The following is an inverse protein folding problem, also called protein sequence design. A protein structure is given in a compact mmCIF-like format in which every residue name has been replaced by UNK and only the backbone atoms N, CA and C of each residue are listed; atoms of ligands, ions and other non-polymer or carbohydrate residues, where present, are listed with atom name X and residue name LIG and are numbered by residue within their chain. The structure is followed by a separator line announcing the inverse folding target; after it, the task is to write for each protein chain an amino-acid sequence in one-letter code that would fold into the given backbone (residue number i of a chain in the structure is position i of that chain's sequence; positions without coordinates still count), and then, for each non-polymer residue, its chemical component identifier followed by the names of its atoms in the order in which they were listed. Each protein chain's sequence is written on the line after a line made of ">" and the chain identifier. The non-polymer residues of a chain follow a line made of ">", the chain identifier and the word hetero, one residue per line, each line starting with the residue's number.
data_IF_325580828943
#
_entry.id   IF_325580828943
#
_cell.length_a   1.000
_cell.length_b   1.000
_cell.length_c   1.000
_cell.angle_alpha   90.00
_cell.angle_beta   90.00
_cell.angle_gamma   90.00
#
_symmetry.space_group_name_H-M   'P 1'
#
loop_
_entity.id
_entity.type
_entity.pdbx_description
1 polymer ?
#
# COMPACT_ATOMS: atom_id res chain seq x y z
N UNK A 1 -15.87 -3.96 -10.27
CA UNK A 1 -15.45 -3.98 -8.90
C UNK A 1 -15.45 -2.62 -8.48
N UNK A 2 -15.97 -1.82 -7.50
CA UNK A 2 -16.31 -0.27 -7.31
C UNK A 2 -15.36 -0.21 -6.08
N UNK A 3 -13.83 0.26 -7.08
CA UNK A 3 -13.11 0.76 -5.73
C UNK A 3 -13.04 1.94 -5.94
N UNK A 4 -13.62 2.62 -4.47
CA UNK A 4 -13.60 3.93 -4.31
C UNK A 4 -12.11 4.89 -4.38
N UNK A 5 -11.38 4.52 -3.89
CA UNK A 5 -9.83 4.75 -3.18
C UNK A 5 -8.56 3.96 -4.29
N UNK A 6 -7.39 4.58 -3.87
CA UNK A 6 -6.48 3.76 -4.24
C UNK A 6 -5.75 3.22 -3.97
N UNK A 7 -5.12 1.98 -4.42
CA UNK A 7 -4.12 0.99 -4.34
C UNK A 7 -2.92 1.49 -4.67
N UNK A 8 -2.04 1.13 -4.16
CA UNK A 8 -0.83 1.40 -4.08
C UNK A 8 0.06 0.11 -3.48
N UNK A 9 0.91 -0.77 -4.16
CA UNK A 9 1.78 -1.64 -4.38
C UNK A 9 3.16 -1.35 -4.35
N UNK A 10 4.27 -1.60 -3.30
CA UNK A 10 5.49 -1.95 -3.52
C UNK A 10 6.24 -2.96 -3.93
N UNK A 11 6.66 -3.47 -4.99
CA UNK A 11 7.09 -4.65 -5.22
C UNK A 11 8.84 -4.99 -5.07
N UNK A 12 9.66 -5.74 -4.48
CA UNK A 12 10.65 -6.25 -4.46
C UNK A 12 11.18 -6.84 -5.94
N UNK A 13 11.27 -6.16 -6.80
CA UNK A 13 11.98 -6.86 -8.29
C UNK A 13 12.75 -5.40 -8.84
N UNK A 14 13.20 -6.07 -9.98
CA UNK A 14 14.12 -5.43 -11.04
C UNK A 14 13.13 -4.47 -11.78
N UNK A 15 13.21 -3.20 -11.90
CA UNK A 15 12.25 -2.18 -12.78
C UNK A 15 11.73 -3.05 -13.53
N UNK A 16 12.45 -3.30 -15.11
CA UNK A 16 11.72 -4.56 -15.81
C UNK A 16 10.73 -5.50 -15.85
N UNK A 17 11.12 -5.80 -14.47
CA UNK A 17 9.97 -6.93 -14.43
C UNK A 17 9.07 -6.50 -13.68
N UNK A 18 9.32 -5.63 -12.71
CA UNK A 18 8.11 -4.80 -12.47
C UNK A 18 6.82 -4.09 -13.35
N UNK A 19 7.29 -3.54 -14.34
CA UNK A 19 6.90 -2.87 -15.63
C UNK A 19 6.34 -4.26 -16.10
N UNK A 20 6.90 -5.32 -16.58
CA UNK A 20 6.21 -6.43 -17.15
C UNK A 20 4.74 -6.82 -16.32
N UNK A 21 4.97 -7.47 -15.03
CA UNK A 21 4.59 -7.39 -14.14
C UNK A 21 2.97 -6.46 -14.17
N UNK A 22 2.86 -4.98 -14.04
CA UNK A 22 2.46 -4.46 -14.39
C UNK A 22 1.29 -4.43 -15.38
N UNK A 23 1.93 -4.43 -16.67
CA UNK A 23 1.54 -4.78 -18.01
C UNK A 23 0.50 -5.66 -17.92
N UNK A 24 0.84 -6.95 -17.02
CA UNK A 24 0.04 -7.98 -16.99
C UNK A 24 -1.31 -7.89 -16.10
N UNK A 25 -1.28 -7.14 -15.15
CA UNK A 25 -2.27 -6.96 -13.95
C UNK A 25 -3.26 -5.96 -14.40
N UNK A 26 -2.58 -4.81 -15.68
CA UNK A 26 -3.59 -4.43 -16.25
C UNK A 26 -4.23 -5.03 -17.13
N UNK A 27 -3.66 -5.87 -17.75
CA UNK A 27 -4.69 -6.56 -18.87
C UNK A 27 -5.50 -7.46 -18.24
N UNK A 28 -5.19 -8.11 -17.31
CA UNK A 28 -6.15 -9.24 -16.19
C UNK A 28 -7.38 -8.58 -15.22
N UNK A 29 -7.27 -7.61 -15.08
CA UNK A 29 -7.72 -6.82 -14.07
C UNK A 29 -9.05 -5.69 -14.68
N UNK A 30 -10.19 -5.83 -13.40
CA UNK A 30 -10.94 -5.04 -13.23
C UNK A 30 -10.39 -3.16 -13.46
N UNK A 31 -9.64 -2.79 -12.63
CA UNK A 31 -9.39 -1.75 -12.63
C UNK A 31 -8.16 -1.35 -13.19
N UNK A 32 -7.93 -0.01 -13.27
CA UNK A 32 -6.68 -0.01 -14.22
C UNK A 32 -5.23 0.18 -12.81
N UNK A 33 -4.17 -0.49 -13.49
CA UNK A 33 -3.09 -1.09 -12.77
C UNK A 33 -2.23 -0.19 -13.46
N UNK A 34 -1.23 0.35 -13.31
CA UNK A 34 -0.43 0.70 -13.46
C UNK A 34 1.02 1.56 -13.06
N UNK A 35 2.22 1.76 -14.03
CA UNK A 35 3.18 2.07 -12.95
C UNK A 35 2.84 3.55 -12.29
N UNK A 36 3.77 3.70 -11.03
CA UNK A 36 3.79 4.78 -10.40
C UNK A 36 5.34 5.58 -10.68
N UNK A 37 5.38 6.74 -10.98
CA UNK A 37 5.98 7.71 -11.95
C UNK A 37 5.98 8.93 -11.09
N UNK A 38 7.27 9.72 -11.11
CA UNK A 38 7.23 11.36 -10.56
C UNK A 38 6.34 12.06 -11.52
N UNK A 39 5.42 12.94 -10.91
CA UNK A 39 4.33 13.49 -11.36
C UNK A 39 2.92 13.13 -11.24
N UNK A 40 2.66 11.97 -11.26
CA UNK A 40 1.18 11.58 -10.82
C UNK A 40 0.96 12.15 -9.74
N UNK A 41 -0.48 11.60 -9.77
CA UNK A 41 -1.55 12.26 -8.88
C UNK A 41 -2.26 10.79 -8.68
N UNK A 42 -2.44 10.87 -7.15
CA UNK A 42 -3.61 9.67 -7.01
C UNK A 42 -4.82 9.75 -7.08
N UNK A 43 -5.00 9.08 -8.17
CA UNK A 43 -6.86 8.96 -8.17
C UNK A 43 -7.08 7.37 -8.03
N UNK A 44 -8.38 7.78 -7.15
CA UNK A 44 -9.32 6.70 -6.97
C UNK A 44 -10.10 5.70 -8.14
N UNK A 45 -9.98 4.16 -7.86
CA UNK A 45 -10.42 3.61 -8.33
C UNK A 45 -9.17 2.91 -9.08
N UNK A 46 -8.26 3.32 -8.84
CA UNK A 46 -6.54 3.19 -10.00
C UNK A 46 -5.68 2.29 -8.65
N UNK A 47 -4.93 1.18 -9.19
CA UNK A 47 -3.81 0.64 -8.78
C UNK A 47 -2.84 1.12 -9.18
N UNK A 48 -1.30 1.81 -8.14
CA UNK A 48 -0.67 2.06 -8.44
C UNK A 48 0.99 1.06 -8.37
N UNK A 49 1.87 0.20 -9.12
CA UNK A 49 2.50 -0.27 -8.88
C UNK A 49 3.95 0.56 -9.05
N UNK A 50 4.82 0.18 -7.75
CA UNK A 50 5.83 0.43 -7.62
C UNK A 50 6.79 -0.51 -7.38
N UNK A 51 8.02 -0.34 -7.86
CA UNK A 51 9.60 -1.36 -7.78
C UNK A 51 10.07 -0.61 -6.38
N UNK A 52 10.83 -1.59 -5.67
CA UNK A 52 11.49 -1.17 -4.39
C UNK A 52 12.86 -0.23 -5.22
N UNK A 53 12.77 -0.11 -6.34
CA UNK A 53 14.23 0.53 -6.92
C UNK A 53 13.66 1.67 -7.37
N UNK A 54 12.59 1.95 -7.46
CA UNK A 54 12.32 3.65 -7.87
C UNK A 54 12.28 4.56 -7.17
N UNK A 55 12.55 4.36 -5.72
CA UNK A 55 12.48 5.35 -4.80
C UNK A 55 11.67 6.36 -4.83
N UNK A 56 9.86 5.93 -4.45
CA UNK A 56 9.41 6.84 -4.12
C UNK A 56 8.74 7.46 -3.17
N UNK A 57 7.94 8.53 -3.00
CA UNK A 57 7.09 8.85 -2.25
C UNK A 57 6.25 9.82 -2.13
N UNK A 58 5.22 10.23 -1.48
CA UNK A 58 3.50 11.29 -1.77
C UNK A 58 4.45 12.13 -1.31
N UNK A 59 3.81 13.58 -1.79
CA UNK A 59 4.41 14.75 -1.43
C UNK A 59 3.06 15.64 -1.63
N UNK A 60 2.06 16.17 -1.18
CA UNK A 60 1.39 17.34 -1.11
C UNK A 60 2.13 18.42 -2.48
N UNK A 61 1.08 18.50 -3.59
CA UNK A 61 1.57 19.69 -4.17
C UNK A 61 0.24 20.22 -4.83
N UNK A 62 0.45 21.20 -4.36
CA UNK A 62 -1.02 22.15 -4.06
C UNK A 62 -2.18 21.69 -3.69
N UNK A 63 -3.29 21.19 -4.38
CA UNK A 63 -4.34 20.35 -4.25
C UNK A 63 -4.64 19.28 -4.68
N UNK A 64 -3.23 18.85 -4.97
CA UNK A 64 -3.23 17.29 -5.15
C UNK A 64 -2.06 16.41 -4.39
N UNK A 65 -2.40 15.18 -4.27
CA UNK A 65 -1.61 14.50 -3.59
C UNK A 65 -0.22 13.75 -4.81
N UNK A 66 0.86 14.14 -5.43
CA UNK A 66 1.72 13.73 -6.11
C UNK A 66 2.62 13.20 -6.19
N UNK A 67 3.15 11.66 -6.67
CA UNK A 67 4.60 10.64 -6.19
C UNK A 67 5.61 11.64 -6.68
N UNK A 68 6.17 11.61 -5.90
CA UNK A 68 7.56 12.44 -6.53
C UNK A 68 8.88 10.74 -6.16
N UNK A 69 9.72 11.78 -7.01
CA UNK A 69 11.36 10.38 -6.55
C UNK A 69 11.82 11.27 -5.33
N UNK A 70 12.03 9.99 -4.65
CA UNK A 70 12.84 10.54 -2.99
C UNK A 70 13.97 9.99 -2.97
N UNK A 71 14.47 10.63 -1.56
CA UNK A 71 15.67 10.06 -1.61
C UNK A 71 15.91 9.09 -0.40
N UNK A 72 16.93 7.87 -0.84
CA UNK A 72 16.42 6.84 0.30
C UNK A 72 16.77 7.22 1.73
N UNK A 73 16.09 7.10 2.59
CA UNK A 73 16.19 7.68 3.71
C UNK A 73 17.24 6.56 4.77
N UNK A 74 17.92 7.26 5.61
CA UNK A 74 19.09 6.05 6.36
C UNK A 74 17.87 5.24 7.51
N UNK A 75 18.26 3.62 7.29
CA UNK A 75 17.17 2.61 8.08
C UNK A 75 15.53 2.80 7.22
N UNK A 76 15.24 3.54 6.70
CA UNK A 76 13.77 3.16 6.21
C UNK A 76 14.29 2.90 4.98
N UNK A 77 13.93 1.21 4.63
CA UNK A 77 13.26 0.77 3.22
C UNK A 77 12.44 1.49 2.48
N UNK A 78 11.69 1.10 1.19
CA UNK A 78 10.86 1.89 0.13
C UNK A 78 9.45 1.41 0.61
N UNK A 79 9.55 0.44 1.01
CA UNK A 79 7.84 -0.26 1.61
C UNK A 79 7.65 1.21 2.68
N UNK A 80 8.43 0.96 3.66
CA UNK A 80 8.60 1.96 4.83
C UNK A 80 8.45 3.61 4.58
N UNK A 81 9.12 4.12 3.51
CA UNK A 81 9.39 5.37 3.32
C UNK A 81 7.74 5.93 2.44
N UNK A 82 7.18 4.90 1.80
CA UNK A 82 5.92 4.88 1.01
C UNK A 82 4.64 5.02 2.21
N UNK A 83 4.68 4.20 2.56
CA UNK A 83 3.75 4.08 3.96
C UNK A 83 3.42 5.28 4.66
N UNK A 84 4.58 6.02 5.17
CA UNK A 84 5.40 7.08 6.46
C UNK A 84 4.55 8.03 5.55
N UNK A 85 5.09 8.08 4.17
CA UNK A 85 4.41 9.33 3.09
C UNK A 85 2.96 9.18 2.39
N UNK A 86 2.55 8.13 2.70
CA UNK A 86 0.94 7.88 2.79
C UNK A 86 0.29 8.74 3.68
N UNK A 87 0.54 7.85 4.73
CA UNK A 87 -0.38 7.64 6.09
C UNK A 87 -0.10 9.79 6.63
N UNK A 88 1.12 10.09 6.49
CA UNK A 88 1.48 11.19 6.96
C UNK A 88 -0.01 12.01 6.51
N UNK A 89 -0.36 12.20 5.05
CA UNK A 89 -1.50 12.95 4.67
C UNK A 89 -3.11 11.82 5.02
N UNK A 90 -3.18 11.07 4.40
CA UNK A 90 -4.33 9.72 4.66
C UNK A 90 -5.05 9.79 6.18
N UNK A 91 -4.24 9.50 7.21
CA UNK A 91 -3.93 9.18 8.50
C UNK A 91 -5.09 7.86 8.71
N UNK A 92 -6.18 8.34 8.97
CA UNK A 92 -6.74 7.27 9.54
C UNK A 92 -7.85 6.73 8.39
N UNK A 93 -7.49 6.97 6.82
CA UNK A 93 -7.83 6.53 5.81
C UNK A 93 -7.10 5.50 4.85
N UNK A 94 -5.92 4.90 5.85
CA UNK A 94 -5.29 4.44 5.15
C UNK A 94 -4.94 2.73 6.11
N UNK A 95 -5.14 1.86 4.95
CA UNK A 95 -4.96 0.72 5.19
C UNK A 95 -3.44 -0.05 4.73
N UNK A 96 -3.04 -0.33 5.68
CA UNK A 96 -1.23 -1.15 5.26
C UNK A 96 -1.20 -2.17 5.25
N UNK A 97 -1.24 -3.42 4.14
CA UNK A 97 -1.07 -4.45 3.99
C UNK A 97 0.71 -5.00 3.66
N UNK A 98 0.74 -6.23 4.71
CA UNK A 98 1.78 -7.06 4.07
C UNK A 98 1.63 -7.89 4.01
N UNK A 99 2.30 -8.63 2.30
CA UNK A 99 2.01 -9.67 1.59
C UNK A 99 2.84 -10.27 1.86
N UNK A 100 3.55 -11.65 1.13
CA UNK A 100 4.41 -12.30 1.32
C UNK A 100 5.61 -11.54 0.72
N UNK A 101 6.78 -11.86 1.45
CA UNK A 101 8.18 -11.20 1.00
C UNK A 101 9.05 -11.59 1.97
N UNK A 102 10.58 -11.63 1.66
CA UNK A 102 12.06 -12.05 2.44
C UNK A 102 12.50 -10.81 3.14
N UNK A 103 12.16 -9.49 2.82
CA UNK A 103 12.72 -8.38 3.04
C UNK A 103 12.58 -7.94 4.47
N UNK A 104 13.61 -7.56 5.01
CA UNK A 104 12.94 -6.98 6.63
C UNK A 104 12.32 -5.11 6.52
N UNK A 105 11.77 -4.48 5.99
CA UNK A 105 11.05 -3.39 5.45
C UNK A 105 9.74 -3.50 6.05
N UNK A 106 9.31 -2.37 5.74
CA UNK A 106 7.19 -2.01 6.51
C UNK A 106 7.08 -1.87 7.41
N UNK A 107 8.23 -2.55 8.79
CA UNK A 107 7.95 -2.31 9.95
C UNK A 107 7.78 -0.84 10.66
N UNK A 108 8.40 0.23 10.00
CA UNK A 108 8.39 1.62 10.77
C UNK A 108 7.01 1.89 9.99
N UNK A 109 6.85 1.68 8.66
CA UNK A 109 5.88 2.14 7.75
C UNK A 109 4.24 1.64 8.25
N UNK A 110 3.98 0.25 9.32
CA UNK A 110 3.32 -0.28 9.70
C UNK A 110 3.68 1.00 11.10
N UNK A 111 4.21 1.42 11.79
CA UNK A 111 4.19 1.45 12.64
C UNK A 111 3.75 3.11 12.51
N UNK A 112 3.86 3.47 11.38
CA UNK A 112 3.76 5.08 11.04
C UNK A 112 1.40 5.04 10.73
N UNK A 113 1.32 3.69 10.51
CA UNK A 113 0.06 3.51 9.84
C UNK A 113 -0.19 3.61 11.02
N UNK A 114 -0.16 2.54 12.38
CA UNK A 114 -0.79 2.98 13.60
C UNK A 114 -1.11 4.24 14.36
N UNK A 115 0.10 4.95 14.16
CA UNK A 115 0.19 5.67 14.88
C UNK A 115 -0.83 6.97 13.98
N UNK A 116 -0.93 6.86 13.33
CA UNK A 116 -2.01 7.92 12.70
C UNK A 116 -3.63 7.32 12.71
N UNK A 117 -3.78 6.34 13.32
CA UNK A 117 -4.93 5.87 13.58
C UNK A 117 -5.87 5.10 11.90
N UNK A 118 -4.55 4.63 11.25
CA UNK A 118 -5.03 3.44 9.99
C UNK A 118 -4.83 1.63 10.62
N UNK A 119 -5.47 1.57 9.93
CA UNK A 119 -5.28 0.00 10.09
C UNK A 119 -4.02 -0.55 9.45
N UNK A 120 -3.54 -1.62 10.06
CA UNK A 120 -2.49 -2.35 9.59
C UNK A 120 -2.67 -3.92 9.41
N UNK A 121 -2.45 -4.49 8.63
CA UNK A 121 -2.88 -5.90 8.50
C UNK A 121 -1.61 -6.66 7.74
N UNK A 122 -1.71 -7.70 8.08
CA UNK A 122 -0.16 -8.81 7.75
C UNK A 122 -1.15 -10.21 6.96
N UNK A 123 -0.43 -10.45 5.86
CA UNK A 123 -0.65 -11.80 5.29
C UNK A 123 -0.54 -12.81 5.83
N UNK A 124 -1.79 -13.97 6.46
CA UNK A 124 -1.18 -15.20 7.14
C UNK A 124 -0.13 -15.56 6.43
N UNK A 125 1.42 -16.44 7.43
CA UNK A 125 1.93 -16.63 7.03
C UNK A 125 1.95 -17.98 6.73
N UNK A 126 0.81 -19.25 6.46
CA UNK A 126 0.76 -19.70 6.06
C UNK A 126 0.05 -19.71 4.93
N UNK A 127 -0.17 -18.72 4.33
CA UNK A 127 -0.58 -18.66 2.73
C UNK A 127 0.69 -17.54 2.09
N UNK A 128 2.07 -17.47 2.94
CA UNK A 128 3.11 -16.64 2.21
C UNK A 128 4.21 -17.94 1.30
N UNK A 129 4.47 -17.54 0.84
CA UNK A 129 5.71 -18.27 -0.44
C UNK A 129 7.06 -17.83 0.63
N UNK A 130 7.13 -16.42 0.69
CA UNK A 130 8.21 -16.19 1.34
C UNK A 130 7.78 -15.32 2.96
N UNK A 131 7.72 -15.18 4.26
CA UNK A 131 7.03 -15.26 5.15
C UNK A 131 8.06 -14.19 5.92
N UNK A 132 9.04 -14.03 6.27
CA UNK A 132 10.00 -13.39 6.82
C UNK A 132 9.75 -11.56 7.05
N UNK A 133 9.16 -11.11 6.47
CA UNK A 133 8.78 -9.82 6.27
C UNK A 133 7.51 -10.00 7.22
N UNK A 134 6.68 -10.73 6.40
CA UNK A 134 5.19 -10.39 7.75
C UNK A 134 5.75 -11.34 9.37
N UNK A 135 6.63 -12.05 9.21
CA UNK A 135 7.24 -12.71 10.92
C UNK A 135 7.48 -11.51 11.76
N UNK A 136 8.72 -10.91 10.81
CA UNK A 136 9.01 -9.87 11.40
C UNK A 136 8.43 -8.35 11.96
N UNK A 137 7.49 -8.26 11.61
CA UNK A 137 6.43 -7.08 11.60
C UNK A 137 5.83 -7.52 12.60
N UNK A 138 4.84 -8.94 12.48
CA UNK A 138 4.23 -9.42 13.64
C UNK A 138 5.15 -9.71 15.04
N UNK A 139 6.42 -9.78 14.94
CA UNK A 139 7.25 -9.54 16.10
C UNK A 139 7.18 -8.37 16.88
N UNK A 140 7.44 -7.19 15.63
CA UNK A 140 8.04 -5.67 16.67
C UNK A 140 6.82 -4.74 16.39
N UNK A 141 5.79 -5.26 15.99
CA UNK A 141 4.47 -4.45 15.82
C UNK A 141 3.16 -4.46 15.97
N UNK A 142 2.17 -4.00 16.30
CA UNK A 142 0.99 -3.78 16.43
C UNK A 142 0.39 -3.98 15.32
N UNK A 143 -0.33 -5.31 14.94
CA UNK A 143 -1.28 -5.22 13.90
C UNK A 143 -2.51 -5.57 14.38
N UNK A 144 -3.53 -5.14 13.45
CA UNK A 144 -4.82 -4.91 13.76
C UNK A 144 -5.25 -6.83 13.53
N UNK A 145 -5.06 -7.11 12.16
CA UNK A 145 -5.75 -8.26 11.66
C UNK A 145 -4.85 -9.35 11.01
N UNK A 146 -4.79 -10.30 11.18
CA UNK A 146 -4.02 -11.39 9.98
C UNK A 146 -4.92 -11.88 9.14
N UNK A 147 -4.72 -12.05 7.80
CA UNK A 147 -6.14 -12.40 6.94
C UNK A 147 -5.03 -13.53 5.78
N UNK A 148 -6.01 -14.64 5.70
CA UNK A 148 -6.09 -15.55 4.40
C UNK A 148 -5.81 -14.74 3.22
N UNK A 149 -5.35 -15.25 1.96
CA UNK A 149 -5.17 -15.02 0.94
C UNK A 149 -6.18 -14.86 0.20
N UNK A 150 -7.59 -15.67 0.75
CA UNK A 150 -8.80 -16.26 0.13
C UNK A 150 -9.35 -14.52 0.63
N UNK A 151 -9.57 -14.15 1.84
CA UNK A 151 -9.87 -13.09 2.57
C UNK A 151 -9.84 -11.80 2.29
N UNK A 152 -8.19 -11.57 1.76
CA UNK A 152 -7.49 -10.77 1.28
C UNK A 152 -8.54 -9.62 0.38
N UNK A 153 -8.88 -10.21 -0.83
CA UNK A 153 -9.60 -9.23 -1.66
C UNK A 153 -10.78 -8.98 -0.97
N UNK A 154 -11.38 -9.79 -0.12
CA UNK A 154 -13.23 -9.25 0.59
C UNK A 154 -12.26 -8.20 1.76
N UNK A 155 -11.28 -7.99 2.08
CA UNK A 155 -10.69 -7.09 3.11
C UNK A 155 -10.66 -5.61 2.34
N UNK A 156 -9.74 -6.06 1.37
CA UNK A 156 -9.40 -4.72 0.61
C UNK A 156 -10.98 -3.90 0.20
N UNK A 157 -11.59 -4.97 -0.84
CA UNK A 157 -12.92 -4.18 -1.22
C UNK A 157 -13.64 -3.85 0.37
N UNK A 158 -13.95 -3.92 1.75
CA UNK A 158 -14.36 -3.50 2.65
C UNK A 158 -13.82 -2.17 2.76
N UNK A 159 -13.02 -2.06 2.69
CA UNK A 159 -12.06 -0.80 3.02
C UNK A 159 -12.52 0.42 1.66
N UNK A 160 -12.94 -0.03 0.67
CA UNK A 160 -13.68 1.07 -0.20
C UNK A 160 -15.03 1.32 -0.63
N UNK A 161 -15.89 0.54 0.40
CA UNK A 161 -17.10 0.39 0.34
C UNK A 161 -17.14 2.15 0.66
N UNK A 162 -18.24 2.93 0.14
CA UNK A 162 -18.55 4.35 1.07
C UNK A 162 -19.21 4.17 2.01
N UNK A 163 -18.78 4.94 3.46
CA UNK A 163 -19.50 4.55 4.22
C UNK A 163 -21.02 4.95 4.26
N UNK A 164 -22.23 4.46 3.97
CA UNK A 164 -23.30 5.11 4.07
C UNK A 164 -23.24 5.86 4.65
N UNK A 165 -23.58 7.59 3.91
CA UNK A 165 -23.33 8.64 4.36
C UNK A 165 -24.71 8.61 5.72
N UNK A 166 -24.11 9.19 7.09
CA UNK A 166 -24.82 9.65 7.79
C UNK A 166 -25.81 10.90 7.14
N UNK A 167 -27.16 11.02 7.30
CA UNK A 167 -27.43 11.87 6.53
C UNK A 167 -27.79 12.57 7.21
N UNK A 168 -27.09 13.60 7.18
CA UNK A 168 -27.33 14.85 8.01
C UNK A 168 -28.31 16.06 7.86
N UNK A 169 -29.49 15.56 8.20
CA UNK A 169 -30.56 16.56 8.44
C UNK A 169 -30.37 17.07 9.10
N UNK A 170 -30.20 18.72 8.68
CA UNK A 170 -30.75 19.87 9.88
C UNK A 170 -30.44 20.91 8.60
#
# INVERSE_FOLDING_TARGET
>A
SDISGSIVVVVYGETSHVDSFTDYLDAVSNINVMRMADGLNLEGGNCYIASAKDSVSMKPYSAHYTIRQSIATTGFGPVDMLMNSITTVFKNRVAGMILSGGELDGEKGINAIKQNDGLSVVLNSANCLCKEMGENILRKCMVDEIVDEFDATEFITQQHVPGNGETTTA
#
